data_IF_222406464493
#
_entry.id   IF_222406464493
#
_cell.length_a   1.000
_cell.length_b   1.000
_cell.length_c   1.000
_cell.angle_alpha   90.00
_cell.angle_beta   90.00
_cell.angle_gamma   90.00
#
_symmetry.space_group_name_H-M   'P 1'
#
loop_
_entity.id
_entity.type
_entity.pdbx_description
1 polymer ?
#
# COMPACT_ATOMS: atom_id res chain seq x y z
N UNK A 1 22.49 -23.98 17.77
CA UNK A 1 22.48 -22.77 16.99
C UNK A 1 21.08 -22.47 16.09
N UNK A 2 21.05 -23.15 15.12
CA UNK A 2 19.83 -22.55 14.37
C UNK A 2 18.85 -22.44 14.87
N UNK A 3 18.22 -23.16 15.68
CA UNK A 3 16.78 -23.23 16.01
C UNK A 3 16.75 -22.35 17.62
N UNK A 4 18.00 -21.60 17.97
CA UNK A 4 18.05 -20.50 19.20
C UNK A 4 17.71 -18.86 18.28
N UNK A 5 18.95 -18.91 16.98
CA UNK A 5 18.66 -17.91 16.11
C UNK A 5 16.95 -17.55 15.48
N UNK A 6 16.15 -18.47 14.95
CA UNK A 6 14.69 -19.23 14.88
C UNK A 6 13.87 -18.28 15.52
N UNK A 7 13.99 -19.03 16.96
CA UNK A 7 13.08 -18.25 18.09
C UNK A 7 13.34 -16.79 18.29
N UNK A 8 14.49 -16.42 18.62
CA UNK A 8 14.77 -15.30 18.82
C UNK A 8 14.26 -14.39 18.10
N UNK A 9 14.53 -14.50 16.64
CA UNK A 9 13.80 -13.94 15.37
C UNK A 9 12.56 -13.95 15.34
N UNK A 10 11.10 -15.02 15.62
CA UNK A 10 10.39 -14.76 15.60
C UNK A 10 9.38 -14.38 17.17
N UNK A 11 9.96 -14.61 18.27
CA UNK A 11 10.26 -13.68 19.30
C UNK A 11 10.09 -12.16 19.15
N UNK A 12 11.19 -11.93 18.52
CA UNK A 12 11.41 -10.26 18.21
C UNK A 12 10.04 -9.57 17.25
N UNK A 13 10.31 -10.61 16.36
CA UNK A 13 8.87 -10.28 15.70
C UNK A 13 7.39 -10.11 16.23
N UNK A 14 7.36 -10.81 16.86
CA UNK A 14 6.15 -11.01 17.78
C UNK A 14 5.85 -10.12 18.95
N UNK A 15 7.15 -9.91 19.72
CA UNK A 15 7.28 -8.25 20.34
C UNK A 15 6.96 -7.08 19.65
N UNK A 16 7.49 -7.11 18.41
CA UNK A 16 7.32 -5.78 17.67
C UNK A 16 6.07 -5.55 16.93
N UNK A 17 5.27 -6.93 16.63
CA UNK A 17 3.75 -6.27 16.09
C UNK A 17 3.05 -5.98 17.56
N UNK A 18 3.54 -6.74 18.47
CA UNK A 18 2.36 -5.87 19.85
C UNK A 18 2.64 -4.86 20.15
N UNK A 19 3.81 -4.47 20.18
CA UNK A 19 4.12 -2.89 20.35
C UNK A 19 3.47 -2.42 19.04
N UNK A 20 3.60 -2.17 17.82
CA UNK A 20 3.11 -1.79 17.11
C UNK A 20 1.63 -1.67 17.38
N UNK A 21 0.91 -2.71 17.50
CA UNK A 21 -0.44 -3.08 18.12
C UNK A 21 -0.56 -2.10 18.88
N UNK A 22 -0.04 -1.78 20.05
CA UNK A 22 -0.96 -0.96 21.56
C UNK A 22 0.08 0.46 20.76
N UNK A 23 0.68 1.01 20.17
CA UNK A 23 1.05 2.30 19.55
C UNK A 23 -0.09 2.66 19.07
N UNK A 24 -0.77 1.63 18.22
CA UNK A 24 -2.21 2.02 16.95
C UNK A 24 -2.78 2.47 18.00
N UNK A 25 -3.57 1.58 19.38
CA UNK A 25 -4.77 2.37 20.14
C UNK A 25 -4.18 3.86 20.82
N UNK A 26 -3.17 3.64 21.23
CA UNK A 26 -3.00 5.04 21.61
C UNK A 26 -2.42 6.20 20.86
N UNK A 27 -2.07 6.11 20.02
CA UNK A 27 -1.85 7.14 18.85
C UNK A 27 -3.17 7.43 18.42
N UNK A 28 -4.10 6.61 18.27
CA UNK A 28 -5.77 7.14 17.42
C UNK A 28 -6.45 7.61 19.07
N UNK A 29 -6.11 7.05 20.53
CA UNK A 29 -6.47 7.44 21.09
C UNK A 29 -6.48 9.35 21.50
N UNK A 30 -5.04 9.49 21.47
CA UNK A 30 -4.40 10.45 21.30
C UNK A 30 -4.59 12.00 20.66
N UNK A 31 -4.70 11.15 19.16
CA UNK A 31 -5.30 12.28 18.07
C UNK A 31 -6.55 12.50 18.53
N UNK A 32 -7.43 11.49 19.05
CA UNK A 32 -8.99 11.88 19.07
C UNK A 32 -9.17 12.88 20.06
N UNK A 33 -8.19 12.82 21.51
CA UNK A 33 -8.75 13.84 22.35
C UNK A 33 -7.69 15.17 21.80
N UNK A 34 -7.20 15.34 21.34
CA UNK A 34 -6.65 16.09 20.41
C UNK A 34 -7.56 17.44 19.15
N UNK A 35 -8.53 16.23 19.15
CA UNK A 35 -9.71 16.61 18.13
C UNK A 35 -10.22 17.38 18.94
N UNK A 36 -11.09 16.61 20.03
CA UNK A 36 -12.36 16.83 20.75
C UNK A 36 -11.73 18.03 21.61
N UNK A 37 -10.64 18.29 22.21
CA UNK A 37 -10.16 19.21 22.86
C UNK A 37 -10.17 20.24 22.13
N UNK A 38 -9.26 20.50 20.36
CA UNK A 38 -9.71 21.56 19.77
C UNK A 38 -11.21 21.55 19.45
N UNK A 39 -12.10 20.95 18.99
CA UNK A 39 -13.36 21.33 18.96
C UNK A 39 -14.21 22.03 19.91
N UNK A 40 -14.06 21.78 21.30
CA UNK A 40 -14.18 22.68 22.18
C UNK A 40 -13.49 24.00 21.99
N UNK A 41 -12.75 24.30 21.95
CA UNK A 41 -12.03 25.74 21.28
C UNK A 41 -12.52 26.43 20.10
N UNK A 42 -13.59 25.63 19.79
CA UNK A 42 -14.17 26.23 18.26
C UNK A 42 -15.83 27.17 18.49
N UNK A 43 -16.10 28.61 17.96
CA UNK A 43 -16.92 28.95 18.08
C UNK A 43 -18.19 28.25 17.87
N UNK A 44 -19.25 28.52 18.15
CA UNK A 44 -20.58 28.41 17.36
C UNK A 44 -20.74 28.51 16.06
N UNK A 45 -21.00 29.82 15.45
CA UNK A 45 -20.58 30.26 14.08
C UNK A 45 -20.23 29.09 13.39
N UNK A 46 -18.80 28.29 13.91
CA UNK A 46 -17.71 27.51 12.85
C UNK A 46 -18.51 26.05 12.93
N UNK A 47 -19.32 26.16 14.25
CA UNK A 47 -19.98 24.36 13.97
C UNK A 47 -21.50 25.08 13.03
N UNK A 48 -21.79 25.60 12.83
CA UNK A 48 -23.14 26.25 11.98
C UNK A 48 -22.89 25.89 10.48
N UNK A 49 -21.40 26.52 10.47
CA UNK A 49 -20.99 26.37 8.73
C UNK A 49 -20.92 24.56 8.41
N UNK A 50 -21.39 24.44 7.34
CA UNK A 50 -21.65 23.55 7.25
C UNK A 50 -20.12 22.72 6.33
N UNK A 51 -19.22 23.53 5.42
CA UNK A 51 -18.15 23.10 5.52
C UNK A 51 -17.43 22.88 6.49
N UNK A 52 -17.00 23.30 7.36
CA UNK A 52 -16.23 23.00 8.22
C UNK A 52 -16.47 22.10 8.87
N UNK A 53 -17.98 21.82 9.56
CA UNK A 53 -18.55 20.65 9.93
C UNK A 53 -18.11 19.53 8.98
N UNK A 54 -18.16 19.34 7.58
CA UNK A 54 -18.07 18.38 6.99
C UNK A 54 -16.34 18.32 7.32
N UNK A 55 -15.87 19.36 7.10
CA UNK A 55 -13.99 19.44 7.65
C UNK A 55 -13.81 18.30 8.84
N UNK A 56 -14.32 18.89 10.11
CA UNK A 56 -14.28 18.09 11.37
C UNK A 56 -14.40 16.66 11.57
N UNK A 57 -15.97 16.47 10.65
CA UNK A 57 -16.33 15.09 10.63
C UNK A 57 -15.37 13.87 9.58
N UNK A 58 -14.39 14.66 8.77
CA UNK A 58 -13.46 14.05 7.62
C UNK A 58 -12.35 13.62 8.61
N UNK A 59 -12.28 14.91 9.26
CA UNK A 59 -10.77 14.53 10.17
C UNK A 59 -10.75 13.51 11.39
N UNK A 60 -12.10 13.66 11.89
CA UNK A 60 -12.45 12.90 13.03
C UNK A 60 -12.39 11.32 12.59
N UNK A 61 -12.73 10.91 11.41
CA UNK A 61 -12.51 9.37 11.01
C UNK A 61 -11.17 9.49 10.29
N UNK A 62 -10.56 10.02 9.77
CA UNK A 62 -9.40 10.36 8.80
C UNK A 62 -7.73 10.10 9.98
N UNK A 63 -8.08 10.89 11.08
CA UNK A 63 -7.12 10.96 12.01
C UNK A 63 -6.70 9.43 12.97
N UNK A 64 -8.07 8.37 13.33
CA UNK A 64 -7.95 7.01 13.63
C UNK A 64 -6.64 6.39 12.95
N UNK A 65 -6.41 6.57 11.76
CA UNK A 65 -6.40 5.41 10.80
C UNK A 65 -4.78 5.80 9.79
N UNK A 66 -4.68 7.06 9.33
CA UNK A 66 -3.89 7.84 8.01
C UNK A 66 -2.66 8.11 9.05
N UNK A 67 -2.30 8.72 10.17
CA UNK A 67 -1.21 9.23 10.77
C UNK A 67 -0.46 7.76 11.25
N UNK A 68 -1.12 6.68 11.58
CA UNK A 68 -0.21 5.09 11.83
C UNK A 68 0.01 4.78 10.99
N UNK A 69 -0.56 5.08 9.52
CA UNK A 69 -0.81 4.11 8.26
C UNK A 69 0.99 4.91 7.71
N UNK A 70 0.84 6.18 7.91
CA UNK A 70 1.90 6.78 6.94
C UNK A 70 3.17 6.64 8.00
N UNK A 71 3.22 6.52 9.49
CA UNK A 71 4.35 6.25 10.15
C UNK A 71 4.67 4.43 9.92
N UNK A 72 4.12 3.56 9.49
CA UNK A 72 4.04 2.54 9.50
C UNK A 72 4.30 2.06 7.88
N UNK A 73 4.21 2.91 6.99
CA UNK A 73 4.62 2.91 5.76
C UNK A 73 6.15 3.65 5.67
N UNK A 74 6.37 4.63 6.85
CA UNK A 74 7.33 5.11 6.42
C UNK A 74 8.45 3.96 7.48
N UNK A 75 8.43 3.20 8.21
CA UNK A 75 9.18 2.48 8.64
C UNK A 75 9.08 1.67 8.08
N UNK A 76 8.54 0.88 7.24
CA UNK A 76 8.53 -0.04 6.33
C UNK A 76 9.87 0.34 4.91
N UNK A 77 9.34 0.92 4.38
CA UNK A 77 10.37 1.93 3.64
C UNK A 77 11.58 2.31 3.95
N UNK A 78 12.10 2.90 5.16
CA UNK A 78 13.18 2.43 5.89
C UNK A 78 13.88 0.98 5.99
N UNK A 79 13.03 0.04 6.59
CA UNK A 79 13.64 -1.25 6.48
C UNK A 79 13.25 -1.93 4.79
N UNK A 80 13.04 -1.65 4.19
CA UNK A 80 12.80 -1.91 2.40
C UNK A 80 14.65 -1.77 2.05
N UNK A 81 14.92 -0.16 2.62
CA UNK A 81 15.83 0.18 2.04
C UNK A 81 16.86 -0.40 2.87
N UNK A 82 17.09 -0.69 4.21
CA UNK A 82 18.36 -1.35 4.77
C UNK A 82 18.45 -2.63 4.19
N UNK A 83 17.57 -3.14 3.38
CA UNK A 83 17.27 -4.84 3.16
C UNK A 83 18.26 -4.53 1.63
N UNK A 84 17.21 -3.77 0.60
CA UNK A 84 18.23 -3.60 -0.49
C UNK A 84 19.45 -3.40 -0.40
N UNK A 85 20.27 -2.33 0.35
CA UNK A 85 22.03 -2.33 0.68
C UNK A 85 22.22 -3.41 1.51
N UNK A 86 21.77 -3.70 2.30
CA UNK A 86 22.19 -5.30 2.67
C UNK A 86 22.66 -6.26 1.48
N UNK A 87 21.56 -6.73 0.96
CA UNK A 87 21.65 -7.20 0.07
C UNK A 87 22.53 -7.11 -1.01
N UNK A 88 22.24 -5.60 -1.80
CA UNK A 88 23.30 -5.41 -2.93
C UNK A 88 24.76 -5.49 -2.34
N UNK A 89 25.23 -5.19 -1.01
CA UNK A 89 26.87 -5.01 -1.08
C UNK A 89 27.38 -6.93 -0.63
N UNK A 90 26.15 -7.37 -0.25
CA UNK A 90 26.50 -9.00 -0.11
C UNK A 90 26.57 -9.35 -1.52
N UNK A 91 25.78 -8.98 -2.65
CA UNK A 91 25.71 -9.68 -3.97
C UNK A 91 26.76 -8.89 -5.14
N UNK A 92 27.36 -7.82 -3.98
CA UNK A 92 28.39 -7.08 -5.06
C UNK A 92 29.85 -7.50 -4.58
N UNK A 93 29.95 -8.37 -3.65
CA UNK A 93 31.17 -8.95 -2.84
C UNK A 93 30.73 -10.41 -3.63
N UNK A 94 29.75 -10.98 -3.86
CA UNK A 94 29.76 -12.16 -4.61
C UNK A 94 30.34 -11.98 -6.17
N UNK A 95 29.68 -11.48 -6.82
CA UNK A 95 29.39 -10.69 -7.94
C UNK A 95 28.77 -9.28 -8.61
N UNK A 96 29.87 -8.77 -9.12
CA UNK A 96 29.14 -7.37 -9.51
C UNK A 96 27.92 -7.91 -11.04
N UNK A 97 28.00 -8.92 -11.60
CA UNK A 97 27.11 -8.71 -12.27
C UNK A 97 25.92 -9.39 -12.02
N UNK A 98 25.67 -10.47 -10.66
CA UNK A 98 24.31 -10.89 -10.05
C UNK A 98 23.80 -9.26 -9.57
N UNK A 99 24.42 -8.41 -9.05
CA UNK A 99 23.99 -7.36 -9.18
C UNK A 99 22.87 -6.53 -10.23
N UNK A 100 23.85 -6.61 -11.21
CA UNK A 100 23.05 -5.87 -12.43
C UNK A 100 22.00 -6.89 -12.91
N UNK A 101 21.96 -8.17 -12.84
CA UNK A 101 21.37 -8.97 -13.23
C UNK A 101 19.56 -8.56 -12.63
N UNK A 102 20.24 -8.80 -10.97
CA UNK A 102 19.21 -8.20 -10.38
C UNK A 102 18.63 -6.92 -10.63
N UNK A 103 19.51 -5.64 -10.70
CA UNK A 103 18.76 -4.50 -11.18
C UNK A 103 17.84 -4.46 -12.78
N UNK A 104 18.37 -4.84 -13.56
CA UNK A 104 17.70 -5.22 -14.53
C UNK A 104 16.28 -6.04 -14.72
N UNK A 105 16.35 -6.79 -13.98
CA UNK A 105 15.07 -7.44 -13.78
C UNK A 105 13.81 -6.62 -12.78
N UNK A 106 14.41 -6.18 -12.15
CA UNK A 106 13.45 -5.26 -11.33
C UNK A 106 13.29 -4.24 -11.39
N UNK A 107 14.23 -3.04 -11.94
CA UNK A 107 13.84 -1.52 -12.42
C UNK A 107 12.94 -1.28 -13.46
N UNK A 108 12.35 -2.38 -14.45
CA UNK A 108 11.21 -2.12 -15.19
C UNK A 108 9.78 -2.20 -14.68
N UNK A 109 9.75 -3.28 -13.07
CA UNK A 109 8.88 -3.60 -12.97
C UNK A 109 8.36 -2.06 -12.05
N UNK A 110 9.64 -1.96 -11.27
CA UNK A 110 9.60 -0.60 -10.20
C UNK A 110 8.78 0.93 -10.91
N UNK A 111 9.48 1.45 -12.76
CA UNK A 111 9.19 2.25 -13.34
C UNK A 111 7.78 2.08 -13.49
N UNK A 112 7.45 0.67 -13.99
CA UNK A 112 5.80 0.47 -14.41
C UNK A 112 5.00 0.93 -12.98
N UNK A 113 5.26 0.38 -11.83
CA UNK A 113 4.15 0.70 -10.76
C UNK A 113 4.71 2.30 -10.35
N UNK A 114 5.38 2.63 -10.59
CA UNK A 114 5.31 4.38 -10.26
C UNK A 114 4.79 5.56 -11.19
N UNK A 115 4.85 4.86 -12.56
CA UNK A 115 3.68 5.08 -13.65
C UNK A 115 2.77 5.28 -13.24
N UNK A 116 1.74 3.97 -12.91
CA UNK A 116 0.62 3.65 -12.69
C UNK A 116 0.11 3.96 -11.46
N UNK A 117 1.05 4.05 -10.27
CA UNK A 117 0.45 4.95 -9.05
C UNK A 117 0.42 6.10 -9.82
N UNK A 118 0.83 6.93 -10.30
CA UNK A 118 0.78 8.40 -10.91
C UNK A 118 -0.39 8.77 -11.34
N UNK A 119 -0.88 7.85 -12.02
CA UNK A 119 -1.90 7.56 -13.08
C UNK A 119 -3.50 7.43 -12.19
N UNK A 120 -3.14 6.38 -11.23
CA UNK A 120 -4.07 6.26 -10.02
C UNK A 120 -4.37 7.19 -9.14
N UNK A 121 -3.51 8.29 -9.03
CA UNK A 121 -3.39 9.25 -7.67
C UNK A 121 -4.36 10.58 -8.73
N UNK A 122 -4.07 10.21 -10.22
CA UNK A 122 -4.73 11.58 -10.99
C UNK A 122 -6.05 10.88 -10.46
N UNK A 123 -5.98 10.15 -11.27
CA UNK A 123 -7.71 9.28 -11.37
C UNK A 123 -8.36 9.38 -10.00
N UNK A 124 -8.04 9.53 -9.02
CA UNK A 124 -8.57 9.49 -7.75
C UNK A 124 -9.10 11.25 -7.45
N UNK A 125 -7.50 11.99 -7.91
CA UNK A 125 -8.40 13.69 -7.62
C UNK A 125 -8.97 14.14 -8.91
N UNK A 126 -9.42 13.28 -9.91
CA UNK A 126 -10.02 14.23 -10.98
C UNK A 126 -11.66 13.24 -10.17
N UNK A 127 -11.92 12.37 -9.68
CA UNK A 127 -13.43 11.31 -8.87
C UNK A 127 -14.09 12.29 -7.64
N UNK A 128 -13.09 13.16 -7.52
CA UNK A 128 -13.25 13.50 -5.87
C UNK A 128 -14.42 14.32 -6.19
N UNK A 129 -15.26 15.18 -6.84
CA UNK A 129 -16.56 15.55 -7.27
C UNK A 129 -17.69 14.98 -7.34
N UNK A 130 -17.34 13.59 -7.99
CA UNK A 130 -18.26 12.17 -8.46
C UNK A 130 -18.71 11.48 -7.05
N UNK A 131 -17.38 11.26 -6.45
CA UNK A 131 -17.15 10.28 -4.90
C UNK A 131 -17.96 10.90 -4.02
N UNK A 132 -18.07 12.83 -4.19
CA UNK A 132 -18.81 13.64 -3.61
C UNK A 132 -20.14 13.05 -3.18
N UNK A 133 -20.56 12.88 -4.74
CA UNK A 133 -22.11 13.27 -4.95
C UNK A 133 -22.43 11.71 -4.92
N UNK A 134 -21.80 10.55 -4.65
CA UNK A 134 -21.82 8.87 -4.50
C UNK A 134 -22.42 9.17 -2.63
N UNK A 135 -21.44 9.57 -2.17
CA UNK A 135 -21.47 9.58 -0.58
C UNK A 135 -23.03 10.40 -0.36
N UNK A 136 -22.98 11.66 -0.97
CA UNK A 136 -23.77 12.44 -0.91
C UNK A 136 -26.02 11.63 -1.07
N UNK A 137 -25.58 11.00 -2.15
CA UNK A 137 -27.29 10.38 -2.58
C UNK A 137 -26.91 8.77 -1.58
N UNK A 138 -25.98 8.66 -0.87
CA UNK A 138 -26.00 7.29 0.02
C UNK A 138 -26.19 8.02 1.21
N UNK A 139 -26.12 8.86 1.26
CA UNK A 139 -26.33 9.49 3.15
C UNK A 139 -27.99 9.77 2.89
N UNK A 140 -28.04 10.43 1.91
CA UNK A 140 -29.45 11.04 1.59
C UNK A 140 -30.69 9.03 1.38
N UNK A 141 -30.19 8.06 1.18
CA UNK A 141 -30.65 6.81 1.09
C UNK A 141 -30.50 5.87 2.28
N UNK A 142 -29.76 6.74 3.09
CA UNK A 142 -29.44 5.71 4.06
C UNK A 142 -29.85 6.29 6.02
N UNK A 143 -29.54 7.95 5.99
CA UNK A 143 -30.06 8.25 6.87
C UNK A 143 -31.32 8.67 7.75
N UNK A 144 -31.46 8.37 8.75
CA UNK A 144 -32.80 8.93 9.63
C UNK A 144 -33.15 9.98 9.05
N UNK A 145 -32.44 11.11 9.06
CA UNK A 145 -32.86 12.40 8.82
C UNK A 145 -33.93 12.46 7.63
N UNK A 146 -33.12 11.67 6.01
CA UNK A 146 -33.49 12.30 4.90
C UNK A 146 -34.31 11.20 4.42
N UNK A 147 -34.24 10.18 5.20
CA UNK A 147 -35.19 9.01 4.49
C UNK A 147 -36.66 8.89 4.24
N UNK A 148 -37.09 9.98 5.79
CA UNK A 148 -37.82 10.03 5.28
C UNK A 148 -39.26 10.94 4.56
N UNK A 149 -38.26 11.96 4.13
CA UNK A 149 -38.33 12.78 3.13
C UNK A 149 -38.54 11.93 1.21
N UNK A 150 -37.02 11.32 1.32
CA UNK A 150 -37.04 10.58 -0.19
C UNK A 150 -37.94 9.38 0.16
N UNK A 151 -38.83 9.06 0.80
CA UNK A 151 -40.07 7.89 0.70
C UNK A 151 -41.12 8.92 0.65
N UNK A 152 -41.10 9.79 1.04
CA UNK A 152 -42.44 11.13 1.53
C UNK A 152 -42.66 11.46 -0.83
N UNK A 153 -41.57 12.11 -0.57
CA UNK A 153 -41.96 12.49 -2.36
C UNK A 153 -41.23 11.04 -2.86
N UNK A 154 -40.85 9.86 -2.96
CA UNK A 154 -40.78 8.94 -3.95
C UNK A 154 -39.79 8.65 -4.58
N UNK A 155 -38.91 9.54 -4.01
CA UNK A 155 -37.26 10.11 -5.17
C UNK A 155 -36.43 8.52 -4.59
N UNK A 156 -36.74 7.39 -3.76
CA UNK A 156 -35.45 6.60 -3.82
C UNK A 156 -34.87 5.49 -5.21
N UNK A 157 -36.27 5.44 -6.02
CA UNK A 157 -36.15 4.92 -7.50
C UNK A 157 -34.84 5.82 -8.13
N UNK A 158 -35.12 7.16 -8.03
CA UNK A 158 -34.57 7.99 -9.14
C UNK A 158 -33.05 8.05 -8.41
N UNK A 159 -32.85 8.06 -6.97
CA UNK A 159 -31.68 8.18 -6.51
C UNK A 159 -30.61 7.72 -6.56
N UNK A 160 -31.67 5.98 -6.55
CA UNK A 160 -30.38 4.68 -6.37
C UNK A 160 -29.92 4.65 -8.01
N UNK A 161 -31.03 4.76 -9.35
CA UNK A 161 -30.73 5.19 -10.58
C UNK A 161 -29.80 5.27 -10.78
N UNK A 162 -29.70 7.21 -10.17
CA UNK A 162 -28.24 8.23 -10.37
C UNK A 162 -26.81 7.60 -9.45
N UNK A 163 -27.07 6.52 -8.31
CA UNK A 163 -26.39 6.08 -7.73
C UNK A 163 -25.17 5.05 -8.73
N UNK A 164 -26.41 3.98 -9.22
CA UNK A 164 -26.10 3.04 -9.74
C UNK A 164 -25.23 3.38 -11.47
N UNK A 165 -25.44 4.40 -12.17
CA UNK A 165 -25.18 5.03 -13.10
C UNK A 165 -23.78 5.73 -13.08
N UNK A 166 -23.49 6.14 -11.67
CA UNK A 166 -22.37 6.94 -11.55
C UNK A 166 -21.37 6.13 -10.87
N UNK A 167 -21.53 5.04 -9.93
CA UNK A 167 -21.00 3.56 -9.59
C UNK A 167 -20.58 2.84 -11.33
N UNK A 168 -21.16 2.93 -12.17
CA UNK A 168 -20.86 2.14 -13.23
C UNK A 168 -20.16 2.34 -13.88
N UNK A 169 -19.88 4.19 -14.56
CA UNK A 169 -18.99 4.65 -14.81
C UNK A 169 -17.39 4.70 -14.04
N UNK A 170 -17.29 5.07 -12.81
CA UNK A 170 -15.92 5.47 -11.72
C UNK A 170 -15.59 3.44 -12.10
N UNK A 171 -16.12 2.95 -11.94
CA UNK A 171 -15.87 1.44 -12.15
C UNK A 171 -15.70 0.88 -13.53
N UNK A 172 -15.96 1.43 -14.51
CA UNK A 172 -15.46 1.44 -15.75
C UNK A 172 -13.85 1.98 -16.07
N UNK A 173 -14.01 2.92 -15.66
CA UNK A 173 -12.58 3.49 -15.66
C UNK A 173 -11.30 2.52 -14.52
N UNK A 174 -12.05 2.44 -12.96
CA UNK A 174 -10.90 1.76 -12.36
C UNK A 174 -10.75 0.36 -13.10
N UNK A 175 -11.49 -0.67 -13.72
CA UNK A 175 -11.95 -1.67 -14.26
C UNK A 175 -10.22 -1.76 -15.29
N UNK A 176 -10.72 -0.61 -16.33
CA UNK A 176 -9.95 -0.66 -17.44
C UNK A 176 -8.09 0.16 -16.69
N UNK A 177 -8.12 0.96 -16.00
CA UNK A 177 -7.02 1.28 -15.13
C UNK A 177 -5.89 0.04 -14.32
N UNK A 178 -6.87 -0.64 -13.60
CA UNK A 178 -6.80 -2.30 -12.91
C UNK A 178 -5.86 -3.31 -14.10
N UNK A 179 -6.87 -3.23 -15.14
CA UNK A 179 -6.57 -3.90 -16.26
C UNK A 179 -5.53 -3.53 -17.36
N UNK A 180 -5.32 -2.57 -17.50
CA UNK A 180 -4.00 -2.08 -18.13
C UNK A 180 -2.80 -2.30 -17.14
N UNK A 181 -2.62 -1.52 -15.72
CA UNK A 181 -1.60 -2.39 -14.98
C UNK A 181 -1.46 -3.62 -14.74
N UNK A 182 -2.06 -4.40 -14.63
CA UNK A 182 -1.92 -6.15 -13.88
C UNK A 182 -1.39 -6.32 -14.85
N UNK A 183 -1.80 -6.18 -16.34
CA UNK A 183 -1.31 -6.70 -17.80
C UNK A 183 0.02 -6.53 -17.95
N UNK A 184 0.70 -5.39 -17.67
CA UNK A 184 1.78 -4.39 -18.04
C UNK A 184 2.58 -5.27 -16.53
N UNK A 185 1.91 -5.38 -15.41
CA UNK A 185 2.73 -5.63 -14.50
C UNK A 185 3.16 -7.23 -14.32
N UNK A 186 2.18 -7.96 -14.97
CA UNK A 186 2.53 -9.65 -15.23
C UNK A 186 3.54 -9.81 -16.63
N UNK A 187 3.55 -9.05 -17.57
CA UNK A 187 4.65 -8.86 -19.00
C UNK A 187 5.89 -8.48 -17.84
N UNK A 188 5.87 -7.54 -17.11
CA UNK A 188 7.16 -6.94 -16.69
C UNK A 188 7.68 -7.97 -15.45
N UNK A 189 6.51 -8.32 -14.74
CA UNK A 189 7.04 -9.64 -13.68
C UNK A 189 7.60 -10.82 -14.28
N UNK A 190 7.22 -11.16 -15.43
CA UNK A 190 7.68 -12.17 -16.45
C UNK A 190 9.44 -12.31 -16.82
N UNK A 191 9.76 -10.65 -16.80
CA UNK A 191 11.18 -10.73 -17.32
C UNK A 191 11.93 -10.65 -15.81
N UNK A 192 11.63 -10.40 -14.64
CA UNK A 192 12.05 -11.08 -13.52
C UNK A 192 12.42 -11.82 -13.15
N UNK A 193 11.09 -12.58 -13.24
CA UNK A 193 10.86 -14.27 -13.51
C UNK A 193 12.38 -14.88 -14.19
N UNK A 194 11.94 -14.49 -15.72
CA UNK A 194 13.51 -14.94 -16.71
C UNK A 194 14.70 -14.52 -15.63
N UNK A 195 14.89 -13.18 -15.14
CA UNK A 195 16.00 -12.45 -14.65
C UNK A 195 16.43 -13.52 -13.80
N UNK A 196 15.80 -13.94 -12.73
CA UNK A 196 15.93 -15.43 -11.54
C UNK A 196 16.47 -16.16 -11.67
N UNK A 197 15.62 -17.04 -13.01
CA UNK A 197 16.21 -18.65 -13.60
C UNK A 197 17.17 -18.09 -14.22
N UNK A 198 17.96 -17.05 -14.96
CA UNK A 198 18.78 -16.99 -15.76
C UNK A 198 20.56 -16.71 -14.28
N UNK A 199 19.59 -15.92 -13.23
CA UNK A 199 20.91 -16.14 -12.43
C UNK A 199 20.91 -17.32 -11.86
N UNK A 200 20.03 -17.79 -11.50
CA UNK A 200 19.81 -18.70 -10.98
C UNK A 200 20.79 -20.15 -11.53
N UNK A 201 20.59 -20.25 -13.43
CA UNK A 201 21.11 -21.41 -13.89
C UNK A 201 22.41 -20.73 -14.00
N UNK A 202 23.28 -19.50 -13.66
CA UNK A 202 24.52 -19.13 -13.44
C UNK A 202 24.69 -19.81 -11.88
N UNK A 203 24.67 -19.38 -11.22
CA UNK A 203 25.14 -20.11 -9.83
C UNK A 203 25.39 -21.30 -9.82
N UNK A 204 23.80 -22.27 -10.61
CA UNK A 204 24.47 -23.66 -10.36
C UNK A 204 25.77 -23.54 -11.20
N UNK A 205 25.67 -23.33 -12.54
CA UNK A 205 26.69 -23.75 -13.24
C UNK A 205 28.51 -23.31 -12.71
N UNK A 206 28.32 -22.18 -11.98
CA UNK A 206 29.63 -22.29 -10.75
C UNK A 206 29.73 -23.23 -9.96
N UNK A 207 28.69 -23.28 -9.62
CA UNK A 207 28.76 -24.70 -8.53
C UNK A 207 29.26 -25.95 -8.81
N UNK A 208 28.85 -26.21 -9.84
CA UNK A 208 28.94 -27.71 -10.80
C UNK A 208 30.86 -27.48 -10.82
N UNK A 209 31.08 -26.24 -11.34
CA UNK A 209 32.55 -26.18 -12.08
C UNK A 209 33.22 -26.05 -10.53
N UNK A 210 32.84 -26.03 -9.24
CA UNK A 210 33.44 -26.18 -8.06
C UNK A 210 34.27 -25.02 -7.71
N UNK A 211 33.42 -23.56 -8.22
CA UNK A 211 34.05 -22.29 -7.78
C UNK A 211 33.14 -21.61 -6.27
N UNK A 212 31.96 -22.57 -6.56
CA UNK A 212 31.36 -22.09 -4.81
C UNK A 212 31.22 -23.61 -4.43
N UNK A 213 30.94 -23.61 -2.92
CA UNK A 213 30.25 -24.36 -2.27
C UNK A 213 28.89 -24.41 -2.48
N UNK A 214 28.33 -25.62 -1.92
CA UNK A 214 26.67 -25.77 -1.55
C UNK A 214 25.94 -25.12 -0.74
N UNK A 215 26.84 -24.91 0.12
CA UNK A 215 26.57 -23.32 0.68
C UNK A 215 25.91 -22.39 0.34
N UNK A 216 26.81 -21.74 -0.27
CA UNK A 216 27.12 -20.15 -1.00
C UNK A 216 26.15 -20.38 -1.72
N UNK A 217 26.08 -21.86 -2.96
CA UNK A 217 25.01 -21.36 -3.97
C UNK A 217 23.46 -21.35 -2.96
N UNK A 218 23.17 -22.36 -2.04
CA UNK A 218 22.22 -22.02 -1.16
C UNK A 218 22.14 -20.46 -0.77
N UNK A 219 22.76 -20.04 -0.10
CA UNK A 219 22.60 -18.70 0.40
C UNK A 219 22.57 -17.70 -1.06
N UNK A 220 22.91 -17.62 -2.16
CA UNK A 220 23.02 -16.26 -2.98
C UNK A 220 22.00 -16.71 -3.74
N UNK A 221 21.46 -18.09 -3.95
CA UNK A 221 19.70 -18.09 -4.20
C UNK A 221 18.78 -17.48 -3.02
N UNK A 222 18.81 -17.19 -1.90
CA UNK A 222 18.11 -16.92 -1.21
C UNK A 222 18.37 -15.43 -1.24
N UNK A 223 18.93 -15.18 -1.16
CA UNK A 223 19.78 -13.38 -1.36
C UNK A 223 18.87 -13.08 -2.93
N UNK A 224 18.87 -13.68 -3.67
CA UNK A 224 18.59 -13.12 -4.56
C UNK A 224 17.20 -12.76 -5.05
N UNK A 225 16.23 -13.82 -4.58
CA UNK A 225 14.63 -14.26 -4.25
C UNK A 225 14.52 -13.02 -3.41
N UNK A 226 15.01 -12.77 -1.74
CA UNK A 226 14.80 -11.95 -1.24
C UNK A 226 14.79 -10.44 -1.73
N UNK A 227 16.10 -10.26 -2.27
CA UNK A 227 16.24 -8.72 -3.20
C UNK A 227 15.04 -8.48 -4.00
N UNK A 228 14.72 -9.53 -5.04
CA UNK A 228 13.64 -9.35 -5.53
C UNK A 228 12.60 -9.32 -4.94
N UNK A 229 12.02 -9.82 -4.11
CA UNK A 229 10.97 -9.47 -3.20
C UNK A 229 11.22 -8.32 -2.75
N UNK A 230 11.90 -8.02 -2.28
CA UNK A 230 12.17 -6.14 -1.38
C UNK A 230 12.09 -5.53 -2.44
N UNK A 231 12.31 -5.36 -3.50
CA UNK A 231 12.23 -4.25 -4.91
C UNK A 231 10.65 -4.38 -5.23
N UNK A 232 9.93 -5.69 -5.58
CA UNK A 232 8.77 -5.82 -5.89
C UNK A 232 7.27 -5.17 -4.46
N UNK A 233 8.12 -5.25 -3.77
CA UNK A 233 7.15 -4.76 -1.99
C UNK A 233 7.91 -3.38 -1.70
N UNK A 234 8.23 -2.49 -2.18
CA UNK A 234 8.49 -1.16 -2.28
C UNK A 234 7.25 -0.03 -2.89
#
# INVERSE_FOLDING_TARGET
LEAGVLALLSGTQRALSVQQSLLRVQLGQKVNTLILEKAQTLSLVQFENSEFYDKLVRVRREASTRPLALVMKSLGLIQNLIMLISFGVLLVHFSPWALVLLVVGALPVFFAEAHFSGDAFRLFTRRAPESRQQNYIETLLSHETYIKEVKLFGFAPLLLQRYRDTFARLYAEDRRLTLRRDGWGFGLGLLGTAAFYVAYAWVVIDAVHGQISLGQMTMYLVLFKQGQSAVSSS
#
